data_IF_776302625581
#
_entry.id   IF_776302625581
#
_cell.length_a   1.000
_cell.length_b   1.000
_cell.length_c   1.000
_cell.angle_alpha   90.00
_cell.angle_beta   90.00
_cell.angle_gamma   90.00
#
_symmetry.space_group_name_H-M   'P 1'
#
loop_
_entity.id
_entity.type
_entity.pdbx_description
1 polymer ?
#
# COMPACT_ATOMS: atom_id res chain seq x y z
N UNK A 1 25.43 -61.44 24.40
CA UNK A 1 25.17 -59.74 25.15
C UNK A 1 25.11 -59.05 24.21
N UNK A 2 23.49 -58.87 23.65
CA UNK A 2 23.44 -57.61 22.80
C UNK A 2 22.45 -56.65 23.60
N UNK A 3 22.67 -55.67 24.48
CA UNK A 3 21.48 -54.17 24.67
C UNK A 3 21.01 -53.90 23.44
N UNK A 4 19.60 -53.85 23.23
CA UNK A 4 18.53 -52.81 22.40
C UNK A 4 18.66 -51.97 23.22
N UNK A 5 19.22 -50.59 22.91
CA UNK A 5 18.38 -49.09 23.93
C UNK A 5 17.20 -48.70 22.73
N UNK A 6 16.26 -48.39 23.57
CA UNK A 6 14.94 -47.67 23.11
C UNK A 6 15.20 -45.73 23.02
N UNK A 7 15.29 -45.81 21.86
CA UNK A 7 15.24 -44.13 21.90
C UNK A 7 14.09 -44.08 22.05
N UNK A 8 13.27 -43.06 22.56
CA UNK A 8 12.50 -42.38 22.56
C UNK A 8 12.64 -41.14 22.13
N UNK A 9 12.02 -40.99 21.01
CA UNK A 9 11.99 -39.41 20.05
C UNK A 9 10.93 -38.60 21.33
N UNK A 10 11.32 -37.89 21.83
CA UNK A 10 10.14 -36.64 22.50
C UNK A 10 10.25 -35.80 21.55
N UNK A 11 8.78 -35.95 21.46
CA UNK A 11 8.20 -34.79 20.59
C UNK A 11 7.90 -33.43 20.97
N UNK A 12 9.18 -32.50 20.32
CA UNK A 12 9.01 -31.26 20.78
C UNK A 12 7.89 -30.44 20.31
N UNK A 13 6.74 -30.36 20.71
CA UNK A 13 5.74 -29.32 20.14
C UNK A 13 6.10 -27.74 20.25
N UNK A 14 6.06 -27.74 18.80
CA UNK A 14 6.67 -26.17 18.54
C UNK A 14 5.28 -25.68 19.17
N UNK A 15 5.86 -24.25 19.71
CA UNK A 15 4.85 -23.31 20.08
C UNK A 15 3.64 -22.85 18.93
N UNK A 16 2.95 -22.81 18.90
CA UNK A 16 1.44 -22.65 17.73
C UNK A 16 1.89 -21.03 17.81
N UNK A 17 2.33 -20.60 16.35
CA UNK A 17 2.15 -19.72 16.16
C UNK A 17 1.21 -19.01 16.26
N UNK A 18 1.39 -17.73 17.26
CA UNK A 18 0.38 -16.59 17.46
C UNK A 18 0.43 -15.91 16.41
N UNK A 19 -1.44 -15.59 15.99
CA UNK A 19 -1.18 -14.63 15.56
C UNK A 19 -0.26 -13.36 15.38
N UNK A 20 0.05 -12.87 14.19
CA UNK A 20 0.58 -11.47 13.76
C UNK A 20 0.57 -10.97 14.68
N UNK A 21 1.39 -9.91 15.82
CA UNK A 21 1.00 -9.47 16.90
C UNK A 21 0.09 -8.08 16.21
N UNK A 22 -0.32 -7.35 16.94
CA UNK A 22 -1.42 -6.02 16.36
C UNK A 22 -0.12 -4.86 16.26
N UNK A 23 0.31 -5.09 15.06
CA UNK A 23 0.87 -3.85 14.75
C UNK A 23 -0.02 -2.97 14.58
N UNK A 24 -0.19 -1.85 15.52
CA UNK A 24 -0.52 -0.66 15.05
C UNK A 24 0.40 0.66 15.09
N UNK A 25 -0.16 1.43 14.32
CA UNK A 25 0.18 2.50 14.02
C UNK A 25 0.57 3.78 15.46
N UNK A 26 1.83 3.62 16.18
CA UNK A 26 2.35 4.14 17.41
C UNK A 26 1.85 5.59 17.30
N UNK A 27 1.53 5.90 18.58
CA UNK A 27 1.04 7.13 19.04
C UNK A 27 1.69 8.39 18.69
N UNK A 28 2.88 8.36 18.66
CA UNK A 28 4.06 9.04 18.02
C UNK A 28 3.70 9.52 16.49
N UNK A 29 3.76 8.53 15.64
CA UNK A 29 3.55 8.22 14.70
C UNK A 29 2.43 9.18 14.30
N UNK A 30 1.32 8.64 14.89
CA UNK A 30 -0.13 9.11 14.52
C UNK A 30 -0.45 10.69 14.98
N UNK A 31 0.51 11.09 16.31
CA UNK A 31 0.66 12.24 16.44
C UNK A 31 1.28 13.55 15.46
N UNK A 32 2.44 12.99 14.44
CA UNK A 32 3.06 13.42 13.20
C UNK A 32 1.98 13.58 12.02
N UNK A 33 1.04 12.86 12.23
CA UNK A 33 0.29 12.75 11.05
C UNK A 33 -1.23 13.60 10.88
N UNK A 34 -1.66 13.63 12.46
CA UNK A 34 -3.31 13.79 12.39
C UNK A 34 -2.75 15.00 13.54
N UNK A 35 -1.72 15.80 13.94
CA UNK A 35 -1.27 17.23 14.41
C UNK A 35 -0.19 17.61 14.45
N UNK A 36 -0.24 17.92 12.96
CA UNK A 36 1.31 17.94 12.16
C UNK A 36 1.87 19.71 12.96
N UNK A 37 0.57 20.51 12.97
CA UNK A 37 1.00 21.96 13.57
C UNK A 37 0.69 22.19 14.84
N UNK A 38 0.23 21.05 15.49
CA UNK A 38 -0.66 21.91 16.96
C UNK A 38 -0.21 20.49 18.11
N UNK A 39 0.17 21.24 19.36
CA UNK A 39 0.32 20.47 20.68
C UNK A 39 -1.41 20.16 20.58
N UNK A 40 -1.20 18.42 21.16
CA UNK A 40 -2.62 17.90 21.76
C UNK A 40 -2.04 17.24 22.77
N UNK A 41 -3.57 17.28 23.21
CA UNK A 41 -3.71 16.61 24.71
C UNK A 41 -4.18 15.31 24.99
N UNK A 42 -4.42 14.11 23.46
CA UNK A 42 -5.20 13.27 23.52
C UNK A 42 -3.60 12.45 23.84
N UNK A 43 -4.01 11.20 24.22
CA UNK A 43 -3.62 10.34 25.14
C UNK A 43 -3.74 8.94 23.98
N UNK A 44 -4.41 8.80 23.28
CA UNK A 44 -4.69 7.98 22.09
C UNK A 44 -4.81 8.61 20.83
N UNK A 45 -4.71 7.21 20.04
CA UNK A 45 -4.72 7.54 18.52
C UNK A 45 -6.41 7.76 17.80
N UNK A 46 -7.38 7.31 18.91
CA UNK A 46 -8.93 7.69 18.52
C UNK A 46 -9.08 9.15 19.02
N UNK A 47 -8.33 9.66 19.79
CA UNK A 47 -8.58 11.22 20.51
C UNK A 47 -8.50 11.87 19.49
N UNK A 48 -6.73 11.40 18.81
CA UNK A 48 -6.33 12.20 17.55
C UNK A 48 -7.04 12.28 16.53
N UNK A 49 -8.31 11.12 16.24
CA UNK A 49 -8.32 11.02 15.55
C UNK A 49 -10.26 12.03 15.42
N UNK A 50 -10.36 11.51 16.09
CA UNK A 50 -11.70 12.90 16.47
C UNK A 50 -11.26 14.22 16.74
N UNK A 51 -10.16 14.64 16.93
CA UNK A 51 -9.57 16.16 16.60
C UNK A 51 -9.21 16.72 15.59
N UNK A 52 -8.64 15.72 14.71
CA UNK A 52 -8.29 15.77 13.22
C UNK A 52 -9.54 16.15 12.62
N UNK A 53 -10.48 15.23 12.50
CA UNK A 53 -11.64 15.20 11.93
C UNK A 53 -12.98 15.58 12.54
N UNK A 54 -12.94 16.91 13.61
CA UNK A 54 -13.86 17.15 14.24
C UNK A 54 -14.95 18.25 13.26
N UNK A 55 -14.68 18.61 12.02
CA UNK A 55 -15.20 19.28 11.22
C UNK A 55 -16.14 18.45 10.16
N UNK A 56 -15.86 17.11 10.04
CA UNK A 56 -16.75 16.53 9.39
C UNK A 56 -17.20 14.58 9.98
N UNK A 57 -18.19 14.45 10.84
CA UNK A 57 -18.55 13.43 11.52
C UNK A 57 -18.61 12.44 10.73
N UNK A 58 -18.94 12.69 9.64
CA UNK A 58 -18.77 11.23 8.65
C UNK A 58 -17.30 11.03 8.57
N UNK A 59 -16.86 11.98 7.82
CA UNK A 59 -15.54 11.28 7.65
C UNK A 59 -14.63 10.92 9.27
N UNK A 60 -14.98 11.50 9.99
CA UNK A 60 -14.12 10.87 11.60
C UNK A 60 -14.79 9.10 11.91
N UNK A 61 -16.05 9.48 11.29
CA UNK A 61 -16.25 7.60 11.45
C UNK A 61 -15.83 7.19 10.47
N UNK A 62 -15.21 7.13 9.50
CA UNK A 62 -14.97 6.24 8.88
C UNK A 62 -13.45 6.19 9.13
N UNK A 63 -12.43 7.26 9.27
CA UNK A 63 -11.57 7.28 9.68
C UNK A 63 -10.86 6.27 11.60
N UNK A 64 -12.17 6.58 12.33
CA UNK A 64 -12.09 5.76 13.10
C UNK A 64 -12.55 4.18 12.79
N UNK A 65 -13.63 4.31 12.16
CA UNK A 65 -13.48 2.34 11.53
C UNK A 65 -12.15 1.70 10.97
N UNK A 66 -11.88 2.71 9.84
CA UNK A 66 -10.43 2.19 9.51
C UNK A 66 -9.04 1.94 10.39
N UNK A 67 -9.26 2.71 11.81
CA UNK A 67 -8.00 2.45 12.83
C UNK A 67 -8.66 1.14 13.37
N UNK A 68 -9.89 1.05 13.89
CA UNK A 68 -10.03 0.10 14.56
C UNK A 68 -10.17 -1.33 13.60
N UNK A 69 -10.65 -1.35 12.17
CA UNK A 69 -10.54 -2.75 11.74
C UNK A 69 -9.11 -3.24 10.95
N UNK A 70 -8.23 -2.45 11.22
CA UNK A 70 -6.91 -2.79 10.38
C UNK A 70 -5.77 -2.20 11.15
N UNK A 71 -6.09 -1.06 11.67
CA UNK A 71 -5.05 -0.17 12.72
C UNK A 71 -4.58 0.73 11.95
N UNK A 72 -4.89 0.65 10.38
CA UNK A 72 -4.57 2.11 9.70
C UNK A 72 -4.80 3.45 9.79
N UNK A 73 -4.05 4.46 10.31
CA UNK A 73 -4.33 5.75 10.38
C UNK A 73 -3.98 6.51 9.32
N UNK A 74 -5.68 7.50 8.85
CA UNK A 74 -5.70 8.75 8.19
C UNK A 74 -5.81 9.95 8.05
N UNK A 75 -4.50 10.46 7.80
CA UNK A 75 -4.08 12.07 8.07
C UNK A 75 -3.54 12.80 7.24
N UNK A 76 -2.54 13.67 7.28
CA UNK A 76 -1.99 14.69 6.30
C UNK A 76 -0.73 14.53 6.17
N UNK A 77 0.28 14.36 7.74
CA UNK A 77 1.45 14.81 7.89
C UNK A 77 1.64 16.39 7.33
N UNK A 78 2.84 16.79 7.99
CA UNK A 78 3.60 18.36 7.46
C UNK A 78 3.52 18.63 5.73
N UNK A 79 3.22 19.58 5.70
CA UNK A 79 3.90 19.82 4.00
C UNK A 79 5.24 19.78 3.53
N UNK A 80 5.27 18.97 2.22
CA UNK A 80 6.60 18.66 1.57
C UNK A 80 7.05 19.38 0.25
N UNK A 81 8.10 19.24 -0.11
CA UNK A 81 8.91 19.20 -1.45
C UNK A 81 9.24 17.78 -2.01
N UNK A 82 8.27 16.67 -2.72
CA UNK A 82 9.04 15.63 -3.18
C UNK A 82 10.21 16.15 -4.95
N UNK A 83 11.10 15.07 -4.84
CA UNK A 83 11.32 14.91 -6.01
C UNK A 83 10.48 13.96 -7.18
N UNK A 84 10.11 14.48 -8.09
CA UNK A 84 9.21 13.95 -8.60
C UNK A 84 10.04 13.18 -9.91
N UNK A 85 11.41 13.16 -9.80
CA UNK A 85 12.33 12.89 -11.01
C UNK A 85 12.09 13.51 -12.53
N UNK A 86 12.29 13.09 -13.43
CA UNK A 86 11.75 14.30 -14.86
C UNK A 86 10.58 14.85 -14.88
N UNK A 87 9.72 14.74 -13.32
CA UNK A 87 8.59 15.73 -13.85
C UNK A 87 8.75 16.59 -12.29
N UNK A 88 10.22 17.14 -12.32
CA UNK A 88 10.72 17.64 -11.05
C UNK A 88 10.17 18.06 -9.54
N UNK A 89 10.55 19.35 -9.64
CA UNK A 89 10.31 19.11 -7.61
C UNK A 89 8.50 19.39 -8.28
N UNK A 90 7.90 18.91 -6.64
CA UNK A 90 6.21 18.69 -6.42
C UNK A 90 6.51 19.35 -5.28
N UNK A 91 5.52 20.52 -5.27
CA UNK A 91 5.19 21.06 -3.73
C UNK A 91 3.44 19.65 -3.36
N UNK A 92 3.48 19.08 -2.18
CA UNK A 92 2.36 18.36 -1.97
C UNK A 92 2.03 19.19 -0.31
N UNK A 93 0.98 19.37 -0.78
CA UNK A 93 0.43 20.40 0.50
C UNK A 93 -0.54 19.61 1.64
N UNK A 94 -0.60 19.33 2.79
CA UNK A 94 -1.59 18.55 4.19
C UNK A 94 -2.83 19.09 3.40
N UNK A 95 -3.64 17.87 3.09
CA UNK A 95 -5.48 17.52 2.61
C UNK A 95 -6.42 16.83 3.29
N UNK A 96 -6.87 17.10 4.40
CA UNK A 96 -7.75 16.29 5.20
C UNK A 96 -8.63 15.81 4.18
N UNK A 97 -9.11 13.99 3.85
CA UNK A 97 -10.49 13.69 3.05
C UNK A 97 -11.56 14.13 3.44
N UNK A 98 -12.17 14.87 3.89
CA UNK A 98 -13.60 15.99 4.43
C UNK A 98 -14.20 16.82 3.05
N UNK A 99 -15.08 16.85 3.69
CA UNK A 99 -15.99 17.35 2.62
C UNK A 99 -16.08 16.75 1.47
N UNK A 100 -15.24 17.37 -0.17
CA UNK A 100 -15.55 16.31 -1.27
C UNK A 100 -14.64 15.78 -1.11
N UNK A 101 -13.43 15.86 -0.65
CA UNK A 101 -12.64 14.56 -0.38
C UNK A 101 -12.95 13.45 0.35
N UNK A 102 -14.31 13.76 0.79
CA UNK A 102 -14.45 12.46 1.62
C UNK A 102 -14.52 11.45 1.29
N UNK A 103 -15.07 11.55 -0.29
CA UNK A 103 -15.33 10.02 -1.36
C UNK A 103 -13.93 9.19 -0.93
N UNK A 104 -12.32 10.18 -1.15
CA UNK A 104 -11.30 9.35 -0.92
C UNK A 104 -11.20 8.63 0.13
N UNK A 105 -11.75 9.24 1.18
CA UNK A 105 -11.86 7.98 2.21
C UNK A 105 -12.52 7.05 2.34
N UNK A 106 -14.07 7.20 1.82
CA UNK A 106 -14.46 6.12 1.63
C UNK A 106 -13.80 5.24 0.75
N UNK A 107 -13.55 5.44 -0.64
CA UNK A 107 -12.52 4.29 -1.36
C UNK A 107 -11.31 3.73 -0.69
N UNK A 108 -10.63 4.66 0.33
CA UNK A 108 -9.21 3.93 0.79
C UNK A 108 -9.83 3.08 2.19
N UNK A 109 -10.83 2.82 2.94
CA UNK A 109 -11.99 2.39 3.98
C UNK A 109 -11.88 0.92 3.01
N UNK A 110 -12.49 1.12 2.07
CA UNK A 110 -13.39 0.06 1.15
C UNK A 110 -11.97 -0.64 0.75
N UNK A 111 -11.10 0.07 0.07
CA UNK A 111 -10.13 -0.79 0.02
C UNK A 111 -9.46 -1.55 0.44
N UNK A 112 -8.97 -1.11 1.74
CA UNK A 112 -8.03 -1.32 2.75
C UNK A 112 -8.94 -2.65 3.40
N UNK A 113 -10.46 -2.82 3.40
CA UNK A 113 -11.30 -3.57 3.67
C UNK A 113 -11.26 -5.58 3.02
N UNK A 114 -11.33 -4.70 1.62
CA UNK A 114 -11.57 -5.70 0.32
C UNK A 114 -9.66 -6.20 0.72
N UNK A 115 -8.76 -5.79 0.60
CA UNK A 115 -7.13 -6.35 0.66
C UNK A 115 -6.89 -7.54 2.19
N UNK A 116 -7.72 -6.58 2.93
CA UNK A 116 -7.70 -7.40 4.15
C UNK A 116 -8.72 -8.65 4.45
N UNK A 117 -9.47 -8.63 3.77
CA UNK A 117 -10.37 -9.94 3.51
C UNK A 117 -9.69 -10.65 2.80
N UNK A 118 -9.14 -10.39 1.85
CA UNK A 118 -8.19 -11.28 0.87
C UNK A 118 -7.53 -11.93 1.51
N UNK A 119 -6.15 -11.06 1.91
CA UNK A 119 -5.62 -11.85 3.23
C UNK A 119 -5.91 -12.92 4.32
N UNK A 120 -6.41 -12.41 4.70
CA UNK A 120 -7.10 -13.22 5.87
C UNK A 120 -7.77 -14.85 4.62
N UNK A 121 -8.44 -14.50 3.65
CA UNK A 121 -8.54 -16.09 3.54
C UNK A 121 -7.13 -16.37 2.34
N UNK A 122 -6.63 -15.95 2.14
CA UNK A 122 -5.26 -16.49 1.30
C UNK A 122 -4.52 -16.96 2.60
N UNK A 123 -4.75 -16.92 3.97
CA UNK A 123 -3.73 -17.43 5.33
C UNK A 123 -4.68 -18.05 6.33
N UNK A 124 -6.17 -18.32 6.22
CA UNK A 124 -6.90 -19.04 6.90
C UNK A 124 -6.66 -20.27 7.11
N UNK A 125 -6.14 -20.92 6.55
CA UNK A 125 -5.63 -22.75 6.60
C UNK A 125 -3.93 -22.80 7.39
N UNK A 126 -3.28 -21.46 6.82
CA UNK A 126 -1.68 -21.43 6.69
C UNK A 126 -1.02 -21.42 8.34
N UNK A 127 -0.25 -22.45 8.79
CA UNK A 127 -0.03 -22.89 10.05
C UNK A 127 1.17 -21.87 10.37
N UNK A 128 1.53 -21.08 8.86
CA UNK A 128 2.56 -20.04 9.36
C UNK A 128 2.26 -18.75 9.17
N UNK A 129 2.54 -17.99 10.35
CA UNK A 129 2.01 -16.30 9.78
C UNK A 129 2.78 -15.51 8.70
N UNK A 130 2.46 -15.15 7.75
CA UNK A 130 2.63 -14.71 6.72
C UNK A 130 4.16 -13.13 7.36
N UNK A 131 4.89 -13.04 6.95
CA UNK A 131 5.80 -11.73 6.92
C UNK A 131 5.68 -10.82 6.20
N UNK A 132 4.64 -11.10 4.95
CA UNK A 132 3.89 -9.89 4.31
C UNK A 132 2.36 -8.97 5.61
N UNK A 133 3.38 -7.86 5.41
CA UNK A 133 2.22 -6.42 6.19
C UNK A 133 1.39 -5.95 5.31
N UNK A 134 0.13 -6.28 5.72
CA UNK A 134 -0.66 -5.17 5.04
C UNK A 134 -1.67 -4.52 5.91
N UNK A 135 -1.27 -4.18 7.43
CA UNK A 135 -2.25 -3.48 7.94
C UNK A 135 -1.40 -2.49 8.78
N UNK A 136 -1.98 -1.92 9.88
CA UNK A 136 -1.43 -0.50 10.23
C UNK A 136 -0.29 0.57 9.46
N UNK A 137 -0.83 0.65 8.10
CA UNK A 137 -0.50 1.88 7.74
C UNK A 137 -0.48 3.16 7.92
N UNK A 138 0.26 3.43 8.12
CA UNK A 138 0.20 5.52 8.02
C UNK A 138 -0.74 6.20 6.25
N UNK A 139 -1.68 6.14 6.51
CA UNK A 139 -2.08 7.20 4.75
C UNK A 139 -2.13 8.68 4.96
N UNK A 140 -0.72 9.25 4.42
CA UNK A 140 -0.51 10.61 4.13
C UNK A 140 -1.61 11.30 3.14
N UNK A 141 -2.62 12.21 3.63
CA UNK A 141 -3.37 12.63 2.43
C UNK A 141 -2.85 14.02 2.19
N UNK A 142 -2.94 14.29 0.28
CA UNK A 142 -2.35 15.49 0.00
C UNK A 142 -2.97 15.75 -0.85
N UNK A 143 -2.18 17.06 -1.22
CA UNK A 143 -2.57 17.45 -2.75
C UNK A 143 -1.12 18.31 -3.31
N UNK A 144 -1.43 17.89 -4.86
CA UNK A 144 -0.42 18.73 -5.24
C UNK A 144 -0.86 19.80 -6.09
N UNK A 145 0.03 20.85 -5.26
CA UNK A 145 0.07 22.14 -6.19
C UNK A 145 0.51 22.13 -7.35
N UNK A 146 -0.11 23.06 -8.27
CA UNK A 146 -0.81 23.21 -9.61
C UNK A 146 -0.23 21.84 -10.53
N UNK A 147 -0.37 20.60 -10.02
CA UNK A 147 -0.11 19.31 -10.68
C UNK A 147 -0.77 18.60 -10.32
N UNK A 148 -0.87 17.27 -10.80
CA UNK A 148 -1.97 15.60 -10.35
C UNK A 148 -1.10 14.74 -10.23
N UNK A 149 0.29 14.64 -9.95
CA UNK A 149 1.17 14.00 -9.63
C UNK A 149 1.90 14.04 -8.27
N UNK A 150 2.53 12.94 -8.19
CA UNK A 150 1.78 11.27 -8.06
C UNK A 150 0.71 10.93 -7.56
N UNK A 151 0.25 10.04 -7.77
CA UNK A 151 -1.24 9.93 -7.26
C UNK A 151 -1.25 8.69 -6.09
N UNK A 152 -0.40 8.27 -5.75
CA UNK A 152 0.23 7.94 -4.36
C UNK A 152 1.58 8.09 -4.83
N UNK A 153 2.38 7.31 -3.75
CA UNK A 153 3.88 6.84 -3.69
C UNK A 153 3.70 6.20 -1.83
N UNK A 154 4.76 4.93 -1.78
CA UNK A 154 4.96 4.20 -0.63
C UNK A 154 6.26 4.85 0.17
N UNK A 155 6.49 4.84 1.31
CA UNK A 155 7.40 5.04 2.10
C UNK A 155 7.53 4.65 3.30
N UNK A 156 8.40 3.28 4.39
CA UNK A 156 8.25 3.73 5.58
C UNK A 156 6.79 2.92 6.52
N UNK A 157 6.30 2.07 5.28
CA UNK A 157 4.85 1.90 6.03
C UNK A 157 4.29 3.01 5.96
N UNK A 158 4.27 3.95 5.32
CA UNK A 158 3.09 5.38 4.70
C UNK A 158 3.01 4.86 3.17
N UNK A 159 1.77 5.01 3.06
CA UNK A 159 1.18 5.53 1.90
C UNK A 159 1.25 6.94 1.69
N UNK A 160 1.73 7.29 0.58
CA UNK A 160 1.09 9.35 0.56
C UNK A 160 0.09 8.99 -0.65
N UNK A 161 -1.13 9.41 -0.09
CA UNK A 161 -2.27 9.69 -1.46
C UNK A 161 -2.44 11.16 -1.72
N UNK A 162 -3.03 11.34 -3.07
CA UNK A 162 -2.83 12.59 -3.06
C UNK A 162 -4.90 12.41 -3.73
N UNK A 163 -5.40 13.34 -3.35
CA UNK A 163 -6.42 13.03 -3.55
C UNK A 163 -6.93 14.11 -4.67
N UNK A 164 -6.49 14.48 -5.64
CA UNK A 164 -6.22 14.97 -7.21
C UNK A 164 -5.74 14.46 -7.80
N UNK A 165 -4.82 12.97 -7.48
CA UNK A 165 -4.37 12.12 -7.98
C UNK A 165 -4.85 11.95 -9.47
N UNK A 166 -4.54 12.27 -10.34
CA UNK A 166 -4.86 11.30 -11.99
C UNK A 166 -5.37 9.60 -12.04
N UNK A 167 -4.73 9.33 -11.13
CA UNK A 167 -5.14 7.42 -11.37
C UNK A 167 -6.35 7.16 -10.36
N UNK A 168 -6.94 7.77 -9.23
CA UNK A 168 -7.16 8.01 -7.84
C UNK A 168 -8.84 8.80 -8.52
N UNK A 169 -9.39 8.18 -9.01
CA UNK A 169 -10.52 8.56 -9.72
C UNK A 169 -11.62 7.83 -9.55
N UNK A 170 -11.62 6.51 -9.49
CA UNK A 170 -12.96 5.36 -9.46
C UNK A 170 -12.01 4.30 -7.59
N UNK A 171 -13.08 3.63 -7.29
CA UNK A 171 -12.93 3.25 -6.09
C UNK A 171 -11.88 1.60 -6.49
N UNK A 172 -11.93 1.07 -7.61
CA UNK A 172 -11.43 0.38 -8.15
C UNK A 172 -9.97 0.86 -8.36
N UNK A 173 -9.41 1.73 -9.19
CA UNK A 173 -8.52 2.68 -9.12
C UNK A 173 -7.97 2.97 -8.04
N UNK A 174 -8.55 3.36 -6.85
CA UNK A 174 -7.77 3.44 -6.02
C UNK A 174 -7.35 2.01 -4.90
N UNK A 175 -8.61 0.77 -5.44
CA UNK A 175 -7.92 -0.01 -4.51
C UNK A 175 -6.50 -1.12 -5.16
N UNK A 176 -6.51 -0.73 -6.46
CA UNK A 176 -5.13 -1.06 -7.32
C UNK A 176 -3.70 -0.60 -6.93
N UNK A 177 -4.36 0.79 -7.03
CA UNK A 177 -3.09 2.04 -6.22
C UNK A 177 -2.68 1.67 -5.25
N UNK A 178 -3.79 1.19 -4.21
CA UNK A 178 -3.46 0.92 -2.71
C UNK A 178 -2.19 -0.47 -2.52
N UNK A 179 -3.11 -1.39 -3.26
CA UNK A 179 -2.12 -2.79 -3.36
C UNK A 179 -0.69 -2.58 -4.08
N UNK A 180 -0.75 -1.81 -5.10
CA UNK A 180 0.42 -1.19 -6.04
C UNK A 180 1.54 -0.83 -4.91
N UNK A 181 1.21 0.47 -3.77
CA UNK A 181 2.16 0.88 -2.92
C UNK A 181 2.59 -0.16 -1.93
N UNK A 182 1.06 -0.85 -1.07
CA UNK A 182 1.47 -1.91 0.19
C UNK A 182 2.73 -2.74 -0.55
N UNK A 183 2.50 -3.26 -1.83
CA UNK A 183 4.01 -3.78 -1.98
C UNK A 183 5.50 -3.13 -2.11
N UNK A 184 5.16 -1.89 -2.62
CA UNK A 184 6.34 -1.34 -2.65
C UNK A 184 7.19 -1.23 -1.02
N UNK A 185 6.14 -1.05 -0.33
CA UNK A 185 6.34 -1.11 1.44
C UNK A 185 7.11 -2.70 1.93
N UNK A 186 6.56 -3.86 1.35
CA UNK A 186 6.99 -5.06 1.23
C UNK A 186 8.05 -5.23 0.65
N UNK A 187 8.23 -4.99 -0.71
CA UNK A 187 9.91 -5.41 -1.07
C UNK A 187 10.78 -4.33 -0.69
N UNK A 188 10.58 -3.18 -0.10
CA UNK A 188 11.59 -2.61 0.48
C UNK A 188 11.76 -2.97 1.82
N UNK A 189 10.81 -3.07 2.29
CA UNK A 189 11.12 -4.35 4.03
C UNK A 189 12.06 -5.69 3.80
N UNK A 190 11.63 -6.59 2.35
CA UNK A 190 12.16 -7.72 1.78
C UNK A 190 13.62 -7.53 1.26
N UNK A 191 14.44 -6.01 1.33
CA UNK A 191 15.59 -5.70 0.87
C UNK A 191 15.35 -5.47 -0.84
N UNK A 192 14.52 -5.11 -1.23
CA UNK A 192 14.34 -4.94 -2.59
C UNK A 192 14.31 -6.15 -3.56
N UNK A 193 13.81 -7.35 -3.28
CA UNK A 193 13.72 -8.61 -3.43
C UNK A 193 13.35 -8.44 -4.94
N UNK A 194 12.40 -7.87 -5.27
CA UNK A 194 11.81 -7.90 -6.37
C UNK A 194 13.00 -7.64 -7.38
N UNK A 195 13.74 -6.69 -7.45
CA UNK A 195 14.87 -6.03 -8.08
C UNK A 195 15.78 -7.24 -8.38
N UNK A 196 16.26 -8.04 -7.27
CA UNK A 196 16.93 -9.25 -7.54
C UNK A 196 16.49 -10.74 -8.19
N UNK A 197 15.31 -10.22 -8.25
CA UNK A 197 14.70 -11.67 -8.99
C UNK A 197 14.24 -11.63 -10.09
N UNK A 198 13.68 -9.69 -10.92
CA UNK A 198 13.03 -9.99 -11.98
C UNK A 198 13.74 -8.75 -12.87
N UNK A 199 14.89 -8.38 -12.31
CA UNK A 199 15.47 -7.33 -13.54
C UNK A 199 16.40 -7.81 -14.68
N UNK A 200 16.69 -9.33 -14.18
CA UNK A 200 17.12 -10.07 -15.83
C UNK A 200 16.12 -9.99 -17.02
N UNK A 201 14.94 -10.45 -16.56
CA UNK A 201 13.42 -10.31 -17.40
C UNK A 201 13.04 -9.32 -17.83
N UNK A 202 13.06 -8.37 -17.19
CA UNK A 202 12.91 -6.79 -17.65
C UNK A 202 13.53 -6.21 -17.81
N UNK A 203 14.67 -6.37 -18.41
CA UNK A 203 15.78 -5.19 -18.93
C UNK A 203 15.61 -6.17 -20.41
N UNK A 204 15.35 -7.38 -20.58
CA UNK A 204 15.41 -8.40 -21.67
C UNK A 204 13.91 -7.85 -22.41
N UNK A 205 13.20 -7.56 -21.12
CA UNK A 205 11.74 -7.38 -22.45
C UNK A 205 12.26 -5.84 -22.86
N UNK A 206 12.85 -4.76 -22.11
CA UNK A 206 13.04 -3.32 -22.27
C UNK A 206 13.50 -3.12 -23.56
N UNK A 207 15.11 -4.21 -23.55
CA UNK A 207 16.02 -4.20 -24.90
C UNK A 207 15.07 -4.85 -25.87
N UNK A 208 14.06 -5.31 -25.88
CA UNK A 208 13.34 -5.90 -26.96
C UNK A 208 12.54 -5.32 -27.50
N UNK A 209 11.61 -4.56 -26.83
CA UNK A 209 10.37 -3.45 -27.25
C UNK A 209 11.06 -1.96 -26.73
N UNK A 210 11.73 -1.79 -26.45
CA UNK A 210 11.76 -0.14 -25.76
C UNK A 210 10.90 0.08 -25.51
N UNK A 211 9.85 1.66 -26.36
CA UNK A 211 8.99 1.92 -25.52
C UNK A 211 7.43 1.52 -26.23
N UNK A 212 8.03 0.72 -27.42
CA UNK A 212 6.32 0.07 -28.36
C UNK A 212 5.86 -0.43 -27.86
N UNK A 213 4.66 0.07 -27.77
CA UNK A 213 3.44 -0.28 -26.63
C UNK A 213 2.81 -1.85 -27.56
N UNK A 214 2.55 -1.96 -28.74
CA UNK A 214 2.45 -3.33 -29.13
C UNK A 214 3.42 -4.55 -29.20
N UNK A 215 4.86 -4.03 -29.11
CA UNK A 215 5.63 -5.25 -28.50
C UNK A 215 5.38 -5.30 -26.72
N UNK A 216 5.21 -4.51 -25.78
CA UNK A 216 4.68 -4.36 -24.27
C UNK A 216 4.25 -5.20 -23.76
N UNK A 217 2.43 -5.12 -25.06
CA UNK A 217 1.44 -5.21 -24.43
C UNK A 217 1.29 -6.76 -24.13
N UNK A 218 1.76 -7.98 -24.85
CA UNK A 218 1.95 -9.27 -23.86
C UNK A 218 2.82 -8.95 -22.46
N UNK A 219 3.40 -8.31 -22.51
CA UNK A 219 4.62 -8.69 -21.11
C UNK A 219 3.95 -7.56 -19.93
N UNK A 220 2.69 -6.57 -20.59
CA UNK A 220 2.20 -5.69 -19.65
C UNK A 220 1.22 -6.64 -18.73
N UNK A 221 1.97 -6.21 -16.86
CA UNK A 221 1.23 -6.76 -15.88
C UNK A 221 -0.46 -6.45 -15.56
N UNK A 222 -0.58 -5.50 -16.27
CA UNK A 222 -1.65 -4.79 -16.44
C UNK A 222 -2.49 -3.85 -17.50
N UNK A 223 -2.97 -3.00 -17.81
CA UNK A 223 -3.56 -2.17 -18.88
C UNK A 223 -3.59 -0.37 -18.27
N UNK A 224 -2.69 -0.09 -17.02
CA UNK A 224 -2.52 0.80 -16.38
C UNK A 224 -1.54 1.53 -17.22
N UNK A 225 -1.82 2.85 -17.81
CA UNK A 225 -0.86 3.46 -18.91
C UNK A 225 -1.21 4.66 -18.46
N UNK A 226 0.55 5.45 -18.58
CA UNK A 226 0.87 6.67 -18.57
C UNK A 226 0.13 7.66 -19.62
N UNK A 227 -0.64 8.22 -19.50
CA UNK A 227 -1.85 8.90 -20.46
C UNK A 227 -0.31 10.06 -21.26
N UNK A 228 0.62 10.88 -20.42
CA UNK A 228 1.23 11.23 -21.15
C UNK A 228 2.31 10.63 -22.44
N UNK A 229 2.63 9.45 -21.95
CA UNK A 229 3.36 8.72 -23.19
C UNK A 229 2.81 7.64 -23.80
N UNK A 230 1.95 7.58 -23.19
CA UNK A 230 0.63 6.54 -24.08
C UNK A 230 1.54 5.16 -23.98
N UNK A 231 2.14 5.16 -22.75
CA UNK A 231 2.74 3.68 -22.64
C UNK A 231 2.22 2.82 -21.37
N UNK A 232 2.45 1.75 -21.27
CA UNK A 232 2.34 0.89 -19.92
C UNK A 232 2.93 1.18 -18.88
N UNK A 233 2.31 2.16 -17.31
CA UNK A 233 2.60 2.58 -16.30
C UNK A 233 3.92 1.42 -15.89
N UNK A 234 4.11 0.41 -16.06
CA UNK A 234 5.08 -0.51 -15.84
C UNK A 234 6.64 -0.25 -16.47
N UNK A 235 6.27 0.31 -17.50
CA UNK A 235 7.57 0.17 -18.40
C UNK A 235 7.38 1.65 -18.78
N UNK A 236 6.93 2.63 -18.38
CA UNK A 236 7.11 4.29 -18.44
C UNK A 236 8.83 4.24 -17.79
N UNK A 237 9.51 5.39 -19.10
CA UNK A 237 10.88 5.46 -18.75
C UNK A 237 10.93 6.75 -17.72
N UNK A 238 11.74 6.34 -16.73
CA UNK A 238 12.02 7.77 -15.88
C UNK A 238 10.77 7.54 -14.63
N UNK A 239 9.92 6.52 -14.64
CA UNK A 239 8.71 6.16 -13.84
C UNK A 239 9.54 5.84 -12.18
N UNK A 240 10.44 6.18 -11.86
CA UNK A 240 11.15 5.88 -10.37
C UNK A 240 12.40 4.43 -10.67
N UNK A 241 12.31 3.20 -10.35
CA UNK A 241 12.72 1.98 -10.40
C UNK A 241 11.90 1.34 -11.13
N UNK A 242 12.17 0.94 -12.64
CA UNK A 242 11.16 -0.01 -13.56
C UNK A 242 11.10 -1.20 -12.99
N UNK A 243 11.70 -1.98 -12.50
CA UNK A 243 11.89 -3.00 -12.17
C UNK A 243 10.95 -3.44 -10.91
N UNK A 244 10.74 -2.22 -10.33
CA UNK A 244 10.18 -2.17 -8.87
C UNK A 244 8.67 -1.55 -9.27
N UNK A 245 8.79 -0.80 -10.58
CA UNK A 245 7.18 -0.85 -11.20
C UNK A 245 6.65 -1.83 -11.61
N UNK A 246 7.43 -2.69 -12.24
CA UNK A 246 6.58 -3.89 -13.16
C UNK A 246 6.63 -5.01 -11.94
N UNK A 247 6.89 -5.28 -10.71
CA UNK A 247 7.04 -5.80 -9.73
C UNK A 247 5.78 -5.55 -8.85
N UNK A 248 5.43 -4.46 -8.44
CA UNK A 248 4.00 -3.96 -8.22
C UNK A 248 3.12 -3.83 -9.22
N UNK A 249 3.02 -3.47 -10.56
CA UNK A 249 1.69 -4.15 -11.62
C UNK A 249 1.48 -5.80 -11.30
N UNK A 250 2.48 -6.58 -11.20
CA UNK A 250 2.87 -7.95 -11.41
C UNK A 250 1.93 -8.28 -9.93
N UNK A 251 1.97 -7.72 -8.56
CA UNK A 251 1.49 -7.58 -7.48
C UNK A 251 0.18 -7.58 -7.62
N UNK A 252 -0.35 -6.43 -8.27
CA UNK A 252 -1.41 -5.95 -8.17
C UNK A 252 -2.52 -6.95 -9.04
N UNK A 253 -1.81 -7.58 -10.49
CA UNK A 253 -2.18 -8.50 -11.39
C UNK A 253 -2.93 -9.86 -10.73
N UNK A 254 -1.32 -10.22 -9.48
CA UNK A 254 -2.00 -11.48 -8.78
C UNK A 254 -3.11 -11.26 -7.95
N UNK A 255 -3.37 -9.88 -7.38
CA UNK A 255 -4.53 -9.52 -6.18
C UNK A 255 -5.67 -9.68 -6.83
N UNK A 256 -5.73 -8.78 -8.26
CA UNK A 256 -7.21 -9.17 -9.24
C UNK A 256 -7.16 -10.67 -9.62
N UNK A 257 -6.84 -11.11 -10.36
CA UNK A 257 -6.88 -12.18 -10.44
C UNK A 257 -7.38 -13.49 -9.34
N UNK A 258 -6.91 -13.40 -8.56
CA UNK A 258 -6.58 -14.15 -7.02
C UNK A 258 -8.21 -13.18 -6.70
N UNK A 259 -8.29 -12.20 -6.59
CA UNK A 259 -9.98 -12.04 -5.89
C UNK A 259 -11.07 -12.07 -6.53
N UNK A 260 -11.04 -12.28 -8.46
CA UNK A 260 -11.76 -12.73 -8.80
C UNK A 260 -11.84 -14.54 -8.47
N UNK A 261 -11.05 -15.45 -8.30
CA UNK A 261 -11.76 -16.48 -8.10
C UNK A 261 -11.88 -17.13 -6.75
N UNK A 262 -11.25 -16.41 -5.39
CA UNK A 262 -12.01 -16.10 -4.54
C UNK A 262 -13.89 -15.38 -3.82
N UNK A 263 -14.40 -14.81 -5.09
CA UNK A 263 -15.29 -14.68 -4.98
C UNK A 263 -16.38 -15.22 -5.38
N UNK A 264 -16.73 -16.01 -4.69
CA UNK A 264 -17.57 -17.38 -4.47
C UNK A 264 -18.97 -16.34 -6.06
N UNK A 265 -19.25 -17.71 -6.63
CA UNK A 265 -20.35 -17.43 -7.15
C UNK A 265 -22.22 -16.93 -6.61
#
# INVERSE_FOLDING_TARGET
>A
MRWMGLFVLAAIAAPAAGAPGSAEVSLDAATVLLSPSQKTACTDVECLIRAAYAADPKARDLALALYRDTGDVAGVGPEEIMDGGYRGKIRLVPQLPIGGYRKHLVWVDAAMRDIDAWFAALYKDQSIAPSYRWRALSFRFVRSVKKRTPSAYAFGWTIEYNVEGSLLTSADGVRETLFHELFHNNDFDHGHWSAKTLQTDYDAIVAKCGTKVKCLAPYAPNKTMVRASGTYYAFQPNNGNGVHEYAAELAVRYFNEQSEMLRAK
#
